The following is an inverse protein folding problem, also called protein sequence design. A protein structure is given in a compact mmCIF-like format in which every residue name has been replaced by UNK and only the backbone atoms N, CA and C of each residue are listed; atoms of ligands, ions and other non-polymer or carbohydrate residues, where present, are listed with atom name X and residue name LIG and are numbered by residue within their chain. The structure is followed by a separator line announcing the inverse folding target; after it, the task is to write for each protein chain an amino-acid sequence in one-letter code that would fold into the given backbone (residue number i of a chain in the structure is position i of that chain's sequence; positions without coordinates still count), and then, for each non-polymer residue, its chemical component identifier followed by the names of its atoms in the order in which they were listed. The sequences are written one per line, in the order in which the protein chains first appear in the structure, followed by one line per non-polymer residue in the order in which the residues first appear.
data_IF_406880098164
#
_entry.id   IF_406880098164
#
_cell.length_a   1.000
_cell.length_b   1.000
_cell.length_c   1.000
_cell.angle_alpha   90.00
_cell.angle_beta   90.00
_cell.angle_gamma   90.00
#
_symmetry.space_group_name_H-M   'P 1'
#
loop_
_entity.id
_entity.type
_entity.pdbx_description
1 polymer ?
#
# COMPACT_ATOMS: atom_id res chain seq x y z
N UNK A 1 1.54 -17.01 -9.23
CA UNK A 1 1.35 -16.49 -8.14
C UNK A 1 1.87 -15.64 -7.53
N UNK A 2 2.35 -14.65 -7.05
CA UNK A 2 3.06 -14.41 -5.94
C UNK A 2 2.78 -13.37 -4.87
N UNK A 3 3.53 -13.54 -3.76
CA UNK A 3 3.26 -12.67 -2.76
C UNK A 3 3.99 -11.45 -2.68
N UNK A 4 3.34 -10.47 -2.51
CA UNK A 4 3.38 -9.04 -2.18
C UNK A 4 3.25 -8.83 -0.58
N UNK A 5 4.38 -7.66 -0.01
CA UNK A 5 4.00 -7.15 1.03
C UNK A 5 3.25 -5.79 1.04
N UNK A 6 2.87 -5.08 1.81
CA UNK A 6 1.73 -3.78 1.50
C UNK A 6 2.21 -3.43 3.27
N UNK A 7 3.39 -2.53 3.10
CA UNK A 7 2.82 -1.76 4.46
C UNK A 7 2.25 -0.35 4.25
N UNK A 8 1.47 -0.51 5.31
CA UNK A 8 0.44 0.70 5.00
C UNK A 8 0.61 1.78 6.49
N UNK A 9 1.08 2.92 6.05
CA UNK A 9 1.61 4.10 6.97
C UNK A 9 0.85 4.57 7.85
N UNK A 10 0.86 4.70 8.98
CA UNK A 10 0.00 5.87 9.90
C UNK A 10 1.17 6.82 10.59
N UNK A 11 0.64 7.86 10.81
CA UNK A 11 1.32 8.80 11.33
C UNK A 11 1.05 8.42 13.16
N UNK A 12 2.59 8.43 13.64
CA UNK A 12 2.64 8.17 15.02
C UNK A 12 2.30 6.56 15.03
N UNK A 13 2.34 5.51 14.41
CA UNK A 13 2.44 4.60 14.63
C UNK A 13 3.36 3.76 13.42
N UNK A 14 3.91 2.33 14.02
CA UNK A 14 4.25 1.74 12.77
C UNK A 14 3.52 1.23 12.20
N UNK A 15 4.17 0.29 10.79
CA UNK A 15 3.54 0.52 9.64
C UNK A 15 2.78 -0.93 9.86
N UNK A 16 1.70 -0.98 9.39
CA UNK A 16 0.89 -2.41 9.58
C UNK A 16 1.48 -3.28 8.29
N UNK A 17 1.47 -4.04 8.27
CA UNK A 17 2.28 -4.93 6.94
C UNK A 17 1.04 -6.12 6.49
N UNK A 18 0.71 -6.32 5.59
CA UNK A 18 -0.03 -6.94 5.25
C UNK A 18 -0.10 -7.54 3.71
N UNK A 19 -0.35 -8.64 3.70
CA UNK A 19 0.32 -9.57 2.64
C UNK A 19 -0.91 -9.68 1.88
N UNK A 20 -0.36 -10.17 0.50
CA UNK A 20 -1.72 -9.77 -0.56
C UNK A 20 -1.03 -10.95 -1.76
N UNK A 21 -2.22 -11.53 -2.63
CA UNK A 21 -1.45 -12.70 -3.43
C UNK A 21 -1.71 -12.28 -4.88
N UNK A 22 -1.35 -11.81 -6.05
CA UNK A 22 -1.75 -11.65 -7.33
C UNK A 22 -0.93 -12.11 -8.33
N UNK A 23 -1.65 -11.68 -9.68
CA UNK A 23 -1.07 -12.74 -10.61
C UNK A 23 0.11 -11.44 -10.93
N UNK A 24 -0.29 -10.27 -10.92
CA UNK A 24 1.13 -9.20 -11.68
C UNK A 24 0.51 -8.17 -10.78
N UNK A 25 2.05 -7.21 -11.13
CA UNK A 25 2.60 -6.16 -9.99
C UNK A 25 1.32 -5.55 -10.01
N UNK A 26 0.59 -5.21 -11.36
CA UNK A 26 -0.37 -4.11 -11.33
C UNK A 26 -1.38 -4.09 -10.77
N UNK A 27 -1.50 -5.57 -10.73
CA UNK A 27 -3.13 -6.12 -9.60
C UNK A 27 -2.59 -5.80 -8.16
N UNK A 28 -1.48 -5.90 -7.82
CA UNK A 28 -0.70 -6.02 -6.28
C UNK A 28 -1.35 -4.51 -6.15
N UNK A 29 -0.44 -3.38 -7.26
CA UNK A 29 -0.68 -2.06 -6.59
C UNK A 29 -1.97 -1.99 -6.68
N UNK A 30 -2.99 -2.09 -7.51
CA UNK A 30 -4.18 -1.50 -7.18
C UNK A 30 -4.91 -2.27 -6.27
N UNK A 31 -4.66 -3.32 -5.86
CA UNK A 31 -5.02 -4.04 -4.42
C UNK A 31 -4.58 -3.36 -3.04
N UNK A 32 -3.69 -3.09 -3.59
CA UNK A 32 -2.45 -2.11 -2.73
C UNK A 32 -3.61 -0.35 -2.32
N UNK A 33 -3.89 -0.09 -3.34
CA UNK A 33 -4.77 1.35 -3.43
C UNK A 33 -6.13 1.27 -2.86
N UNK A 34 -6.34 0.15 -2.96
CA UNK A 34 -8.14 -0.43 -2.62
C UNK A 34 -7.88 -0.38 -1.10
N UNK A 35 -6.98 -1.05 -0.74
CA UNK A 35 -6.44 -1.29 0.95
C UNK A 35 -6.64 0.10 1.34
N UNK A 36 -5.65 0.90 1.03
CA UNK A 36 -5.85 2.28 1.66
C UNK A 36 -6.82 3.31 1.63
N UNK A 37 -7.55 3.15 0.88
CA UNK A 37 -8.71 3.80 0.24
C UNK A 37 -9.72 3.14 1.60
N UNK A 38 -9.80 2.04 2.02
CA UNK A 38 -10.38 1.60 3.52
C UNK A 38 -10.43 1.58 4.45
N UNK A 39 -9.20 2.02 4.84
CA UNK A 39 -8.43 2.73 5.88
C UNK A 39 -8.14 3.95 5.93
N UNK A 40 -9.03 4.92 6.82
CA UNK A 40 -8.99 6.73 6.68
C UNK A 40 -7.59 6.68 7.33
N UNK A 41 -7.42 6.07 8.36
CA UNK A 41 -6.05 6.07 9.62
C UNK A 41 -5.24 6.34 8.64
N UNK A 42 -4.22 5.87 7.55
CA UNK A 42 -3.54 5.53 7.08
C UNK A 42 -2.90 6.39 5.56
N UNK A 43 -1.74 7.12 5.14
CA UNK A 43 -2.26 7.96 4.65
C UNK A 43 -1.16 7.72 3.65
N UNK A 44 -0.52 6.28 3.54
CA UNK A 44 0.51 5.61 1.77
C UNK A 44 0.23 4.31 2.41
N UNK A 45 0.72 3.45 1.32
CA UNK A 45 1.32 2.24 1.16
C UNK A 45 2.54 1.92 0.40
N UNK A 46 3.44 1.08 0.94
CA UNK A 46 4.93 0.35 0.04
C UNK A 46 4.40 -1.09 -0.47
N UNK A 47 4.63 -1.40 -1.86
CA UNK A 47 4.05 -2.32 -2.42
C UNK A 47 5.65 -3.31 -2.29
N UNK A 48 5.71 -4.00 -1.68
CA UNK A 48 7.25 -5.20 -2.00
C UNK A 48 6.87 -6.34 -2.28
N UNK A 49 7.66 -6.47 -3.23
CA UNK A 49 7.88 -8.15 -4.17
C UNK A 49 9.08 -8.72 -3.26
N UNK A 50 9.38 -9.33 -2.29
CA UNK A 50 10.28 -10.15 -2.47
C UNK A 50 11.47 -8.93 -1.56
N UNK A 51 12.78 -8.42 -2.16
CA UNK A 51 13.45 -7.66 -1.60
C UNK A 51 13.02 -6.54 -2.17
N UNK A 52 12.18 -6.19 -3.18
CA UNK A 52 12.06 -4.86 -3.93
C UNK A 52 11.03 -4.21 -4.03
N UNK A 53 11.16 -2.41 -3.67
CA UNK A 53 10.11 -2.13 -3.65
C UNK A 53 9.69 -1.78 -5.28
N UNK A 54 8.38 -2.00 -4.98
CA UNK A 54 7.29 -1.82 -6.64
C UNK A 54 7.07 -0.69 -6.64
N UNK A 55 6.03 -0.25 -5.66
CA UNK A 55 5.72 1.28 -5.83
C UNK A 55 5.40 1.71 -4.39
N UNK A 56 5.17 3.07 -4.36
CA UNK A 56 4.41 3.90 -3.09
C UNK A 56 3.51 4.23 -3.28
N UNK A 57 2.36 4.25 -2.82
CA UNK A 57 0.93 5.05 -3.21
C UNK A 57 0.76 5.75 -1.79
N UNK A 58 0.71 7.05 -1.95
CA UNK A 58 0.39 8.47 -0.86
C UNK A 58 -1.20 8.48 -1.03
N UNK A 59 -2.04 9.26 0.12
CA UNK A 59 -3.21 9.56 0.01
C UNK A 59 -2.89 10.73 -0.56
N UNK A 60 -3.94 10.97 -1.35
CA UNK A 60 -3.54 12.51 -2.64
C UNK A 60 -4.52 13.48 -1.28
N UNK A 61 -4.02 14.13 -0.55
CA UNK A 61 -4.45 15.18 0.44
C UNK A 61 -4.42 16.30 -0.62
N UNK A 62 -5.91 17.38 -0.98
CA UNK A 62 -5.37 18.23 -0.93
C UNK A 62 -6.32 19.02 -0.43
N UNK A 63 -5.48 19.42 0.41
CA UNK A 63 -6.23 20.67 1.27
C UNK A 63 -6.47 21.87 0.98
N UNK A 64 -6.80 22.02 0.15
CA UNK A 64 -6.76 23.15 -0.16
C UNK A 64 -6.98 23.30 -0.56
N UNK A 65 -6.60 23.46 -0.27
CA UNK A 65 -6.92 23.73 -0.77
C UNK A 65 -7.28 23.92 -0.71
#
# INVERSE_FOLDING_TARGET
MALYKCYLERLDHAPTLQTIECNHDRDAIAQATTLLDTKPEHWGVEIWKEDRLLARVSRSRQPDQ
#
